data_IF_559158732757
#
_entry.id   IF_559158732757
#
_cell.length_a   1.000
_cell.length_b   1.000
_cell.length_c   1.000
_cell.angle_alpha   90.00
_cell.angle_beta   90.00
_cell.angle_gamma   90.00
#
_symmetry.space_group_name_H-M   'P 1'
#
loop_
_entity.id
_entity.type
_entity.pdbx_description
1 polymer ?
#
# COMPACT_ATOMS: atom_id res chain seq x y z
N UNK A 1 -33.10 7.47 -13.18
CA UNK A 1 -31.95 6.49 -13.00
C UNK A 1 -30.97 7.02 -13.03
N UNK A 2 -30.64 6.24 -11.63
CA UNK A 2 -29.32 6.83 -10.59
C UNK A 2 -28.37 6.01 -11.43
N UNK A 3 -27.12 6.68 -11.57
CA UNK A 3 -25.78 6.22 -12.48
C UNK A 3 -24.66 6.46 -11.67
N UNK A 4 -24.00 5.80 -11.85
CA UNK A 4 -22.55 5.79 -10.70
C UNK A 4 -22.27 4.83 -9.78
N UNK A 5 -21.44 4.84 -9.10
CA UNK A 5 -20.96 3.98 -7.84
C UNK A 5 -21.34 4.97 -6.47
N UNK A 6 -21.86 4.27 -5.90
CA UNK A 6 -21.81 5.06 -4.30
C UNK A 6 -21.42 4.91 -3.68
N UNK A 7 -20.52 5.30 -2.41
CA UNK A 7 -19.49 5.28 -1.68
C UNK A 7 -19.71 4.00 -0.69
N UNK A 8 -21.14 3.55 -0.86
CA UNK A 8 -21.11 2.15 0.14
C UNK A 8 -21.03 1.06 -1.03
N UNK A 9 -20.83 0.88 -2.20
CA UNK A 9 -20.44 0.51 -2.72
C UNK A 9 -18.99 0.11 -3.48
N UNK A 10 -18.46 1.47 -3.37
CA UNK A 10 -16.44 1.30 -3.24
C UNK A 10 -16.20 0.84 -2.08
N UNK A 11 -16.96 1.38 -1.06
CA UNK A 11 -16.51 0.47 0.65
C UNK A 11 -16.92 -1.10 -0.16
N UNK A 12 -17.39 -2.26 -0.89
CA UNK A 12 -17.71 -3.17 -0.89
C UNK A 12 -16.16 -4.11 -1.43
N UNK A 13 -15.85 -4.50 -1.00
CA UNK A 13 -14.29 -5.30 -1.38
C UNK A 13 -14.74 -6.00 -2.36
N UNK A 14 -15.70 -6.74 -2.43
CA UNK A 14 -16.42 -8.01 -2.70
C UNK A 14 -16.82 -7.15 -4.29
N UNK A 15 -17.67 -6.30 -4.56
CA UNK A 15 -18.39 -5.92 -5.55
C UNK A 15 -17.28 -5.08 -6.51
N UNK A 16 -15.85 -4.53 -5.79
CA UNK A 16 -15.09 -3.61 -6.42
C UNK A 16 -13.99 -4.68 -7.17
N UNK A 17 -13.98 -5.68 -6.39
CA UNK A 17 -13.31 -6.72 -7.25
C UNK A 17 -13.98 -7.96 -8.57
N UNK A 18 -15.27 -7.30 -8.32
CA UNK A 18 -15.83 -8.47 -9.57
C UNK A 18 -16.17 -7.38 -10.74
N UNK A 19 -16.18 -5.97 -10.40
CA UNK A 19 -16.36 -4.95 -11.09
C UNK A 19 -14.90 -4.90 -12.20
N UNK A 20 -13.78 -4.77 -11.17
CA UNK A 20 -12.66 -4.85 -11.75
C UNK A 20 -11.93 -6.01 -12.72
N UNK A 21 -12.89 -7.05 -12.49
CA UNK A 21 -12.72 -7.94 -13.61
C UNK A 21 -13.21 -7.48 -14.87
N UNK A 22 -14.39 -7.02 -14.98
CA UNK A 22 -15.02 -6.44 -16.32
C UNK A 22 -14.21 -4.74 -16.46
N UNK A 23 -14.12 -4.39 -15.90
CA UNK A 23 -13.21 -3.08 -16.47
C UNK A 23 -12.33 -2.72 -16.64
N UNK A 24 -11.13 -4.10 -15.82
CA UNK A 24 -9.80 -3.93 -16.62
C UNK A 24 -9.46 -4.62 -17.55
N UNK A 25 -9.35 -3.95 -19.06
CA UNK A 25 -9.21 -4.11 -20.11
C UNK A 25 -6.99 -4.42 -20.58
N UNK A 26 -7.04 -5.68 -20.60
CA UNK A 26 -5.81 -5.65 -21.13
C UNK A 26 -5.17 -5.20 -21.99
N UNK A 27 -4.03 -4.53 -22.27
CA UNK A 27 -3.22 -3.37 -24.11
C UNK A 27 -3.96 -3.95 -25.11
N UNK A 28 -3.83 -5.39 -25.19
CA UNK A 28 -4.08 -5.55 -26.45
C UNK A 28 -5.41 -6.23 -26.73
N UNK A 29 -6.21 -6.40 -25.75
CA UNK A 29 -7.56 -6.37 -25.72
C UNK A 29 -8.09 -4.52 -26.20
N UNK A 30 -8.10 -3.77 -25.38
CA UNK A 30 -7.82 -2.55 -25.46
C UNK A 30 -7.77 -2.13 -26.94
N UNK A 31 -6.33 -2.30 -27.52
CA UNK A 31 -5.97 -2.22 -29.19
C UNK A 31 -7.01 -3.07 -29.90
N UNK A 32 -7.45 -3.67 -29.70
CA UNK A 32 -8.86 -4.73 -30.57
C UNK A 32 -9.80 -4.04 -30.44
N UNK A 33 -10.17 -3.33 -29.69
CA UNK A 33 -11.94 -2.73 -29.13
C UNK A 33 -10.92 -1.44 -30.27
N UNK A 34 -10.28 -0.56 -30.13
CA UNK A 34 -9.88 0.28 -30.54
C UNK A 34 -9.96 0.13 -32.45
N UNK A 35 -9.17 -0.48 -32.74
CA UNK A 35 -9.19 -0.82 -33.90
C UNK A 35 -11.20 -1.59 -34.86
N UNK A 36 -11.63 -2.37 -33.72
CA UNK A 36 -12.71 -2.54 -34.08
C UNK A 36 -14.00 -1.11 -33.60
N UNK A 37 -13.65 -0.82 -33.08
CA UNK A 37 -14.61 0.95 -33.52
C UNK A 37 -13.77 1.56 -34.09
N UNK A 38 -12.99 1.73 -34.68
CA UNK A 38 -12.43 2.70 -36.12
C UNK A 38 -12.94 2.41 -37.05
N UNK A 39 -12.47 0.37 -37.40
CA UNK A 39 -13.26 -0.03 -38.33
C UNK A 39 -14.92 -0.53 -38.98
N UNK A 40 -15.60 0.12 -37.33
CA UNK A 40 -17.32 0.23 -37.60
C UNK A 40 -17.64 1.25 -38.19
N UNK A 41 -16.70 2.54 -37.62
CA UNK A 41 -17.73 3.95 -38.13
C UNK A 41 -16.69 3.81 -38.99
N UNK A 42 -15.63 3.00 -40.06
CA UNK A 42 -15.05 3.48 -41.53
C UNK A 42 -16.03 2.71 -42.11
N UNK A 43 -17.08 1.78 -41.48
CA UNK A 43 -17.92 1.00 -42.51
C UNK A 43 -19.26 1.40 -42.35
N UNK A 44 -19.49 2.39 -41.86
CA UNK A 44 -21.38 2.91 -41.77
C UNK A 44 -21.30 4.32 -42.64
N UNK A 45 -22.29 3.76 -43.41
CA UNK A 45 -22.90 5.15 -44.35
C UNK A 45 -22.30 6.34 -43.92
N UNK A 46 -23.54 6.50 -42.94
CA UNK A 46 -23.62 7.49 -42.46
C UNK A 46 -22.83 8.12 -41.48
N UNK A 47 -21.68 7.74 -40.98
CA UNK A 47 -20.51 8.38 -40.58
C UNK A 47 -19.73 8.73 -41.47
N UNK A 48 -19.16 7.50 -42.20
CA UNK A 48 -18.72 8.30 -43.28
C UNK A 48 -18.99 9.12 -44.80
N UNK A 49 -20.35 9.49 -44.33
CA UNK A 49 -20.99 11.07 -45.06
C UNK A 49 -20.68 11.68 -44.65
N UNK A 50 -20.91 11.86 -42.73
CA UNK A 50 -20.26 13.10 -42.47
C UNK A 50 -18.92 13.42 -42.00
N UNK A 51 -17.78 12.33 -42.10
CA UNK A 51 -16.42 12.70 -42.20
C UNK A 51 -16.19 13.37 -43.03
N UNK A 52 -16.96 13.08 -44.30
CA UNK A 52 -16.42 13.59 -45.88
C UNK A 52 -16.92 14.52 -46.04
N UNK A 53 -18.26 15.20 -45.24
CA UNK A 53 -18.52 16.35 -45.57
C UNK A 53 -17.55 17.84 -45.02
N UNK A 54 -16.76 16.83 -43.80
CA UNK A 54 -16.19 18.04 -43.21
C UNK A 54 -14.63 17.76 -43.67
N UNK A 55 -14.54 17.41 -44.84
CA UNK A 55 -13.03 16.83 -45.67
C UNK A 55 -11.79 16.22 -44.52
N UNK A 56 -12.80 15.17 -43.97
CA UNK A 56 -12.13 14.35 -42.88
C UNK A 56 -12.03 13.11 -43.12
N UNK A 57 -11.10 12.24 -42.86
CA UNK A 57 -10.72 10.76 -43.07
C UNK A 57 -10.15 9.83 -41.83
N UNK A 58 -10.67 8.90 -41.33
CA UNK A 58 -10.05 8.52 -40.04
C UNK A 58 -9.23 7.53 -40.52
N UNK A 59 -7.94 7.23 -39.52
CA UNK A 59 -7.09 6.20 -39.86
C UNK A 59 -7.26 5.31 -39.38
N UNK A 60 -7.24 3.76 -40.01
CA UNK A 60 -7.39 2.25 -38.91
C UNK A 60 -6.20 1.96 -38.10
N UNK A 61 -5.36 2.31 -38.37
CA UNK A 61 -3.92 2.63 -37.54
C UNK A 61 -3.73 3.19 -36.28
N UNK A 62 -3.31 2.75 -35.03
CA UNK A 62 -3.09 3.31 -34.13
C UNK A 62 -1.61 4.45 -34.37
N UNK A 63 -1.59 5.35 -33.39
CA UNK A 63 -0.63 6.54 -33.56
C UNK A 63 0.72 5.32 -32.95
N UNK A 64 1.92 5.68 -34.04
CA UNK A 64 2.81 5.03 -33.52
C UNK A 64 3.87 6.36 -33.18
N UNK A 65 4.10 6.29 -31.60
CA UNK A 65 4.98 7.47 -30.79
C UNK A 65 6.67 6.56 -30.70
N UNK A 66 7.38 7.36 -30.99
CA UNK A 66 8.98 7.50 -30.63
C UNK A 66 8.84 7.94 -29.40
N UNK A 67 9.47 6.85 -28.67
CA UNK A 67 9.37 6.84 -26.85
C UNK A 67 10.81 6.61 -26.33
N UNK A 68 10.75 6.77 -25.47
CA UNK A 68 12.55 6.38 -24.58
C UNK A 68 12.22 5.69 -23.39
N UNK A 69 13.04 4.31 -22.98
CA UNK A 69 13.35 3.51 -21.88
C UNK A 69 13.80 4.20 -20.95
N UNK A 70 13.80 4.58 -19.81
CA UNK A 70 14.47 4.86 -18.61
C UNK A 70 15.07 4.12 -18.52
N UNK A 71 16.51 3.84 -17.90
CA UNK A 71 17.39 2.62 -17.34
C UNK A 71 17.08 2.90 -16.03
N UNK A 72 16.59 1.41 -15.34
CA UNK A 72 16.75 1.81 -13.81
C UNK A 72 17.58 2.05 -12.98
N UNK A 73 17.16 2.79 -12.14
CA UNK A 73 18.69 3.52 -11.64
C UNK A 73 18.33 2.97 -10.60
N UNK A 74 20.12 3.35 -10.02
CA UNK A 74 20.29 2.29 -8.47
C UNK A 74 20.05 3.02 -7.05
N UNK A 75 19.39 1.78 -6.42
CA UNK A 75 19.43 1.94 -5.09
C UNK A 75 20.33 2.10 -4.53
N UNK A 76 20.81 2.92 -3.11
CA UNK A 76 21.87 2.86 -2.42
C UNK A 76 21.46 2.46 -0.86
N UNK A 77 22.12 1.46 -0.61
CA UNK A 77 22.29 0.76 0.59
C UNK A 77 23.67 1.17 1.41
N UNK A 78 23.42 1.18 2.93
CA UNK A 78 24.60 1.70 3.55
C UNK A 78 25.85 0.75 2.98
N UNK A 79 25.99 -0.06 2.91
CA UNK A 79 27.53 -1.04 2.11
C UNK A 79 27.24 -1.27 0.62
N UNK A 80 26.58 -1.04 -0.40
CA UNK A 80 26.81 -0.91 -1.63
C UNK A 80 25.30 -0.48 -2.66
N UNK A 81 25.66 -0.11 -3.50
CA UNK A 81 23.98 0.45 -4.28
C UNK A 81 23.82 -1.18 -5.38
N UNK A 82 22.55 -1.03 -5.90
CA UNK A 82 21.88 -2.27 -6.28
C UNK A 82 21.04 -1.56 -7.40
N UNK A 83 20.68 -2.53 -8.33
CA UNK A 83 19.82 -2.00 -9.37
C UNK A 83 18.10 -2.24 -9.38
N UNK A 84 17.16 -0.91 -8.96
CA UNK A 84 15.86 -1.49 -8.65
C UNK A 84 14.93 -2.42 -9.52
N UNK A 85 15.94 -2.82 -10.72
CA UNK A 85 15.29 -4.00 -11.84
C UNK A 85 14.25 -3.24 -12.75
N UNK A 86 14.07 -3.94 -13.57
CA UNK A 86 13.21 -3.89 -14.60
C UNK A 86 11.64 -3.46 -14.78
N UNK A 87 11.18 -4.34 -13.36
CA UNK A 87 9.75 -4.47 -12.85
C UNK A 87 10.16 -3.18 -11.61
N UNK A 88 11.08 -2.36 -11.59
CA UNK A 88 11.13 -1.66 -10.42
C UNK A 88 10.62 -2.19 -9.08
N UNK A 89 10.96 -3.63 -9.06
CA UNK A 89 10.91 -4.35 -7.41
C UNK A 89 12.34 -4.64 -6.80
N UNK A 90 12.49 -3.40 -5.44
CA UNK A 90 14.18 -4.14 -4.97
C UNK A 90 13.23 -4.50 -3.26
N UNK A 91 11.92 -5.11 -3.55
CA UNK A 91 11.87 -5.95 -2.53
C UNK A 91 12.92 -7.22 -1.34
N UNK A 92 13.09 -7.71 -2.68
CA UNK A 92 14.20 -8.76 -2.04
C UNK A 92 15.82 -7.88 -1.45
N UNK A 93 16.32 -7.10 -2.08
CA UNK A 93 17.41 -6.46 -2.13
C UNK A 93 16.91 -5.82 -0.38
N UNK A 94 15.78 -4.95 -0.15
CA UNK A 94 15.48 -4.64 0.88
C UNK A 94 15.85 -5.29 2.56
N UNK A 95 15.61 -6.86 1.96
CA UNK A 95 15.54 -7.43 3.23
C UNK A 95 16.90 -8.37 3.79
N UNK A 96 17.90 -7.89 1.95
CA UNK A 96 19.14 -8.86 2.77
C UNK A 96 20.13 -7.79 2.78
N UNK A 97 20.16 -6.39 2.62
CA UNK A 97 21.20 -5.43 2.66
C UNK A 97 20.67 -4.72 3.89
N UNK A 98 21.74 -3.86 4.37
CA UNK A 98 21.38 -2.97 5.18
C UNK A 98 20.73 -1.84 4.49
N UNK A 99 20.27 -0.92 5.64
CA UNK A 99 19.52 0.20 5.47
C UNK A 99 20.23 1.11 5.20
N UNK A 100 20.01 1.94 4.52
CA UNK A 100 21.45 3.23 4.40
C UNK A 100 21.35 3.90 5.31
N UNK A 101 20.43 4.09 5.97
CA UNK A 101 20.04 4.92 7.84
C UNK A 101 19.59 4.37 8.40
N UNK A 102 20.21 4.14 10.08
CA UNK A 102 19.05 2.87 10.50
C UNK A 102 19.24 4.21 11.97
N UNK A 103 18.40 4.14 12.63
CA UNK A 103 17.91 4.36 13.85
C UNK A 103 18.24 3.50 14.79
N UNK A 104 18.80 3.78 15.99
CA UNK A 104 19.13 2.49 17.44
C UNK A 104 17.75 3.03 18.11
N UNK A 105 16.58 1.36 18.25
CA UNK A 105 16.03 1.59 19.02
C UNK A 105 16.65 0.94 20.51
N UNK A 106 16.93 1.58 21.29
CA UNK A 106 16.99 1.14 22.97
C UNK A 106 16.18 0.05 23.28
N UNK A 107 15.06 0.69 23.68
CA UNK A 107 13.87 0.04 24.42
C UNK A 107 12.55 0.49 23.33
N UNK A 108 11.85 -0.51 23.64
CA UNK A 108 10.68 -0.54 22.50
C UNK A 108 9.60 -1.03 23.38
N UNK A 109 8.27 -1.21 23.16
CA UNK A 109 6.90 -1.53 23.39
C UNK A 109 5.71 -2.33 22.80
N UNK A 110 5.40 -3.45 22.99
CA UNK A 110 3.99 -3.58 22.21
C UNK A 110 2.90 -3.70 22.80
N UNK A 111 2.13 -3.35 22.53
CA UNK A 111 0.74 -3.17 23.80
C UNK A 111 -0.50 -3.96 22.86
N UNK A 112 -0.39 -5.24 23.31
CA UNK A 112 -1.73 -6.03 22.93
C UNK A 112 -2.39 -6.57 24.10
N UNK A 113 -4.06 -7.23 23.34
CA UNK A 113 -5.09 -8.17 24.92
C UNK A 113 -4.37 -9.24 24.97
N UNK A 114 -5.26 -9.48 26.07
CA UNK A 114 -4.24 -10.63 26.83
C UNK A 114 -4.39 -11.64 26.21
N UNK A 115 -5.26 -12.27 24.80
CA UNK A 115 -5.83 -12.91 24.39
C UNK A 115 -4.81 -13.20 22.92
N UNK A 116 -3.80 -12.17 22.34
CA UNK A 116 -3.14 -12.12 22.17
C UNK A 116 -1.68 -12.38 21.33
N UNK A 117 -1.51 -12.32 23.23
CA UNK A 117 0.10 -12.09 23.50
C UNK A 117 0.72 -13.23 22.78
N UNK A 118 0.41 -14.79 22.68
CA UNK A 118 1.01 -15.83 22.19
C UNK A 118 1.69 -15.32 20.71
N UNK A 119 0.76 -14.99 19.89
CA UNK A 119 0.61 -14.54 18.21
C UNK A 119 1.29 -13.50 18.27
N UNK A 120 1.68 -12.42 19.18
CA UNK A 120 2.35 -11.17 19.39
C UNK A 120 3.85 -11.85 19.42
N UNK A 121 3.98 -12.49 20.63
CA UNK A 121 5.18 -12.99 20.95
C UNK A 121 6.17 -13.48 19.59
N UNK A 122 4.96 -14.39 18.61
CA UNK A 122 5.80 -14.74 17.38
C UNK A 122 6.23 -14.23 16.71
N UNK A 123 5.49 -12.94 16.34
CA UNK A 123 5.15 -11.93 15.58
C UNK A 123 6.65 -11.35 15.66
N UNK A 124 7.12 -11.00 17.38
CA UNK A 124 7.96 -10.31 17.48
C UNK A 124 9.43 -10.78 17.31
N UNK A 125 9.29 -11.91 17.07
CA UNK A 125 10.59 -12.63 16.75
C UNK A 125 10.35 -12.96 15.16
N UNK A 126 9.50 -12.65 14.48
CA UNK A 126 9.80 -13.00 12.98
C UNK A 126 10.39 -11.17 12.56
N UNK A 127 9.35 -9.92 13.41
CA UNK A 127 10.02 -9.08 12.86
C UNK A 127 11.80 -8.40 13.33
N UNK A 128 11.69 -9.22 14.69
CA UNK A 128 13.54 -9.09 15.15
C UNK A 128 14.35 -10.17 14.14
N UNK A 129 14.18 -10.97 13.20
CA UNK A 129 14.58 -11.70 12.33
C UNK A 129 14.26 -10.71 10.87
N UNK A 130 13.43 -10.00 10.76
CA UNK A 130 13.66 -9.13 9.56
C UNK A 130 13.99 -8.07 9.62
N UNK A 131 14.13 -7.57 11.24
CA UNK A 131 15.07 -6.32 11.10
C UNK A 131 16.85 -6.82 10.98
N UNK A 132 16.66 -8.00 11.70
CA UNK A 132 18.13 -8.38 11.33
C UNK A 132 19.43 -8.79 9.69
N UNK A 133 17.87 -9.27 8.61
CA UNK A 133 18.63 -9.16 7.63
C UNK A 133 18.82 -7.74 6.88
N UNK A 134 18.07 -6.41 7.85
CA UNK A 134 18.33 -5.11 7.33
C UNK A 134 19.62 -4.75 7.81
N UNK A 135 20.27 -5.03 9.14
CA UNK A 135 21.03 -4.63 9.71
C UNK A 135 20.08 -3.23 10.98
N UNK A 136 19.12 -3.82 10.67
CA UNK A 136 18.39 -3.20 11.94
C UNK A 136 18.42 -3.85 13.30
N UNK A 137 19.57 -2.82 14.09
CA UNK A 137 19.15 -3.11 15.99
C UNK A 137 17.90 -3.02 16.38
N UNK A 138 17.12 -4.27 16.30
CA UNK A 138 15.61 -4.05 17.32
C UNK A 138 15.97 -4.98 18.45
N UNK A 139 16.51 -4.78 19.46
CA UNK A 139 16.05 -5.33 20.92
C UNK A 139 14.67 -6.19 21.25
N UNK A 140 14.64 -7.35 21.75
CA UNK A 140 13.12 -7.94 22.33
C UNK A 140 12.39 -6.91 22.51
N UNK A 141 11.23 -6.70 22.37
CA UNK A 141 10.29 -5.75 22.47
C UNK A 141 9.62 -6.02 24.32
N UNK A 142 9.42 -5.05 24.93
CA UNK A 142 8.63 -5.32 25.80
C UNK A 142 6.89 -5.87 25.68
N UNK A 143 6.25 -6.92 26.21
CA UNK A 143 5.48 -6.88 25.30
C UNK A 143 4.26 -6.53 27.04
N UNK A 144 3.40 -5.71 26.67
CA UNK A 144 2.54 -5.42 28.09
C UNK A 144 1.16 -5.65 27.98
N UNK A 145 0.30 -6.86 28.55
CA UNK A 145 -0.45 -7.73 28.29
C UNK A 145 -1.61 -6.08 28.31
N UNK A 146 -3.04 -6.25 28.01
CA UNK A 146 -3.73 -5.36 28.33
C UNK A 146 -5.10 -6.60 28.25
N UNK A 147 -5.87 -5.74 29.30
CA UNK A 147 -7.38 -6.43 29.81
C UNK A 147 -8.30 -6.79 28.23
N UNK A 148 -8.53 -5.72 27.55
CA UNK A 148 -8.89 -5.78 26.58
C UNK A 148 -8.59 -4.80 25.00
N UNK A 149 -8.77 -5.05 24.33
CA UNK A 149 -8.94 -4.13 22.90
C UNK A 149 -9.89 -2.67 23.18
N UNK A 150 -10.18 -2.28 23.95
CA UNK A 150 -11.27 -1.02 23.60
C UNK A 150 -10.35 0.39 23.90
N UNK A 151 -11.00 0.94 23.01
CA UNK A 151 -10.14 2.57 23.21
C UNK A 151 -9.50 2.91 24.47
N UNK A 152 -10.76 3.47 25.52
CA UNK A 152 -9.82 3.42 26.81
C UNK A 152 -9.04 2.81 27.53
N UNK A 153 -8.80 1.43 27.39
CA UNK A 153 -8.21 1.17 28.00
C UNK A 153 -6.71 1.31 26.99
N UNK A 154 -6.55 1.22 26.09
CA UNK A 154 -5.60 1.57 24.52
C UNK A 154 -4.97 2.71 25.62
N UNK A 155 -5.58 3.88 25.64
CA UNK A 155 -5.30 5.49 26.38
C UNK A 155 -4.48 5.33 27.98
N UNK A 156 -5.10 4.11 29.13
CA UNK A 156 -4.55 4.36 30.20
C UNK A 156 -3.44 3.07 30.09
N UNK A 157 -3.53 2.42 29.09
CA UNK A 157 -1.85 1.85 28.99
C UNK A 157 -1.15 2.34 28.42
N UNK A 158 -0.99 3.32 27.44
CA UNK A 158 -0.31 4.09 26.66
C UNK A 158 0.49 5.07 27.41
N UNK A 159 -0.63 5.99 28.21
CA UNK A 159 0.24 7.05 29.40
C UNK A 159 0.81 6.51 30.50
N UNK A 160 0.67 5.52 30.98
CA UNK A 160 1.44 4.41 31.80
C UNK A 160 3.06 3.78 31.00
N UNK A 161 2.78 3.16 29.92
CA UNK A 161 3.97 2.64 29.43
C UNK A 161 4.61 4.05 29.67
N UNK A 162 4.33 5.14 28.95
CA UNK A 162 5.08 6.32 28.05
C UNK A 162 5.90 7.02 29.38
N UNK A 163 4.76 7.15 30.81
CA UNK A 163 5.28 7.48 32.01
C UNK A 163 6.28 6.91 32.75
N UNK A 164 5.80 5.92 32.67
CA UNK A 164 7.17 4.91 33.10
C UNK A 164 8.34 4.35 32.32
N UNK A 165 8.49 3.88 31.15
CA UNK A 165 9.89 3.51 30.29
C UNK A 165 10.11 4.20 29.31
N UNK A 166 9.42 5.15 29.15
CA UNK A 166 9.70 6.00 28.33
C UNK A 166 10.39 5.65 26.89
N UNK A 167 9.53 4.76 26.35
CA UNK A 167 10.47 4.07 24.68
C UNK A 167 10.34 4.69 23.92
N UNK A 168 11.11 4.10 22.80
CA UNK A 168 11.65 5.12 21.50
C UNK A 168 10.49 4.89 20.29
N UNK A 169 9.63 3.57 21.17
CA UNK A 169 8.96 3.51 20.07
C UNK A 169 7.85 2.62 20.57
N UNK A 170 6.12 2.93 20.17
CA UNK A 170 5.44 2.07 20.67
C UNK A 170 4.56 1.45 19.31
N UNK A 171 4.34 -0.10 19.66
CA UNK A 171 3.29 -0.30 18.84
C UNK A 171 1.99 -1.32 19.58
N UNK A 172 1.17 -1.06 18.67
CA UNK A 172 -0.52 -1.36 18.91
C UNK A 172 -1.28 -2.48 18.26
N UNK A 173 -1.37 -3.29 18.91
CA UNK A 173 -1.78 -4.47 18.32
C UNK A 173 -3.51 -4.49 18.61
N UNK A 174 -4.58 -3.74 17.58
CA UNK A 174 -5.89 -3.90 16.96
C UNK A 174 -6.40 -5.33 16.70
N UNK A 175 -7.16 -5.58 17.39
CA UNK A 175 -7.94 -7.02 16.70
C UNK A 175 -8.62 -6.68 15.76
N UNK A 176 -9.46 -5.70 15.70
CA UNK A 176 -10.30 -5.48 14.58
C UNK A 176 -9.68 -3.88 13.50
N UNK A 177 -10.01 -4.11 12.13
CA UNK A 177 -9.85 -2.78 11.39
C UNK A 177 -10.97 -1.40 11.59
N UNK A 178 -11.18 -1.06 12.97
CA UNK A 178 -11.62 -0.15 13.23
C UNK A 178 -10.70 1.04 13.50
N UNK A 179 -11.06 1.82 12.73
CA UNK A 179 -10.23 3.52 12.41
C UNK A 179 -10.39 4.02 13.71
N UNK A 180 -11.71 3.76 14.70
CA UNK A 180 -11.50 5.09 15.56
C UNK A 180 -10.57 4.62 16.73
N UNK A 181 -10.15 3.34 16.68
CA UNK A 181 -9.18 3.30 17.66
C UNK A 181 -7.91 3.56 17.51
N UNK A 182 -8.04 3.39 15.90
CA UNK A 182 -6.47 3.95 15.14
C UNK A 182 -6.27 5.61 15.41
N UNK A 183 -7.22 6.01 15.01
CA UNK A 183 -7.47 8.21 15.20
C UNK A 183 -7.03 8.34 16.47
N UNK A 184 -7.76 7.63 17.44
CA UNK A 184 -7.58 7.85 18.94
C UNK A 184 -6.26 7.64 19.80
N UNK A 185 -5.63 6.19 19.47
CA UNK A 185 -4.03 6.41 19.43
C UNK A 185 -3.45 7.70 19.10
N UNK A 186 -3.16 7.20 17.77
CA UNK A 186 -2.50 8.35 17.13
C UNK A 186 -3.03 9.88 17.72
N UNK A 187 -4.00 10.60 18.00
CA UNK A 187 -4.45 11.67 18.24
C UNK A 187 -3.16 11.49 20.01
N UNK A 188 -3.57 10.79 20.86
CA UNK A 188 -3.05 10.72 22.21
C UNK A 188 -1.72 10.31 22.03
N UNK A 189 -0.59 9.76 21.34
CA UNK A 189 0.65 9.67 20.90
C UNK A 189 0.71 10.62 20.30
N UNK A 190 0.52 11.56 19.48
CA UNK A 190 1.32 12.46 17.99
C UNK A 190 0.75 13.77 18.57
N UNK A 191 0.08 14.25 19.21
CA UNK A 191 -0.93 15.69 19.59
C UNK A 191 -0.85 16.06 21.04
N UNK A 192 -1.79 15.04 21.54
CA UNK A 192 -1.53 16.03 23.28
C UNK A 192 -0.76 15.80 24.07
N UNK A 193 0.27 15.13 23.07
CA UNK A 193 2.01 14.82 24.05
C UNK A 193 2.71 15.38 23.24
N UNK A 194 2.95 15.85 22.35
CA UNK A 194 3.97 16.62 21.23
C UNK A 194 4.42 17.90 22.11
#
# INVERSE_FOLDING_TARGET
IMTGITDAMRNNFTLMKDMAIHTRVNPKERMDRLTNFANRLLNTPDSVTELKRWNLTLSNRLVELTARTLPPEPILSRSQGYNGGEEADWTRHLRALPMFTSAIVKHWVILAPKENCRDVDAFAQTLSRAAQGMTFTLPRPTIVPMIDGRANTFLTHIEQVVNETNPALILCVIPSARGDIYSLIKRKLCIDRA
#
